data_IF_828888562260
#
_entry.id   IF_828888562260
#
_cell.length_a   1.000
_cell.length_b   1.000
_cell.length_c   1.000
_cell.angle_alpha   90.00
_cell.angle_beta   90.00
_cell.angle_gamma   90.00
#
_symmetry.space_group_name_H-M   'P 1'
#
loop_
_entity.id
_entity.type
_entity.pdbx_description
1 polymer ?
#
# COMPACT_ATOMS: atom_id res chain seq x y z
N UNK A 1 19.47 8.21 13.25
CA UNK A 1 19.30 7.12 12.24
C UNK A 1 18.37 6.60 12.78
N UNK A 2 17.58 5.52 12.31
CA UNK A 2 16.68 4.90 12.43
C UNK A 2 15.04 6.17 12.97
N UNK A 3 14.75 6.79 12.47
CA UNK A 3 12.87 6.83 12.33
C UNK A 3 12.47 6.00 11.21
N UNK A 4 11.31 5.28 11.99
CA UNK A 4 10.51 4.45 11.21
C UNK A 4 9.73 5.03 10.59
N UNK A 5 10.24 5.44 8.86
CA UNK A 5 9.50 5.77 7.74
C UNK A 5 7.90 5.04 7.72
N UNK A 6 8.02 4.17 7.55
CA UNK A 6 6.65 3.58 7.66
C UNK A 6 5.53 3.63 8.61
N UNK A 7 5.98 3.99 9.91
CA UNK A 7 5.26 4.67 11.23
C UNK A 7 5.04 5.83 10.80
N UNK A 8 5.71 6.83 10.61
CA UNK A 8 5.46 7.83 10.45
C UNK A 8 4.47 8.26 8.89
N UNK A 9 4.50 7.64 7.73
CA UNK A 9 3.62 6.78 6.60
C UNK A 9 2.56 6.68 7.29
N UNK A 10 2.25 5.88 7.74
CA UNK A 10 1.41 5.19 8.61
C UNK A 10 0.30 6.78 9.14
N UNK A 11 1.06 7.28 10.11
CA UNK A 11 0.47 8.40 10.95
C UNK A 11 -0.53 9.38 9.67
N UNK A 12 0.66 9.53 9.14
CA UNK A 12 0.27 10.76 7.97
C UNK A 12 -0.91 10.28 7.29
N UNK A 13 -0.72 8.93 6.77
CA UNK A 13 -2.33 8.38 6.28
C UNK A 13 -3.37 8.49 7.07
N UNK A 14 -3.14 8.53 8.74
CA UNK A 14 -4.39 7.85 9.34
C UNK A 14 -4.98 9.50 9.61
N UNK A 15 -4.23 10.74 9.70
CA UNK A 15 -4.47 12.14 9.54
C UNK A 15 -5.30 12.35 8.51
N UNK A 16 -4.89 12.00 7.13
CA UNK A 16 -5.57 12.33 6.28
C UNK A 16 -6.80 11.54 6.31
N UNK A 17 -6.94 10.48 6.59
CA UNK A 17 -8.16 9.45 6.79
C UNK A 17 -9.42 10.53 7.37
N UNK A 18 -8.97 10.35 8.53
CA UNK A 18 -9.67 11.32 9.35
C UNK A 18 -10.40 12.53 9.35
N UNK A 19 -9.16 13.40 8.53
CA UNK A 19 -9.96 14.60 8.14
C UNK A 19 -10.94 14.45 7.09
N UNK A 20 -10.78 14.12 6.04
CA UNK A 20 -11.70 13.79 4.68
C UNK A 20 -12.57 12.64 5.04
N UNK A 21 -12.01 11.79 5.51
CA UNK A 21 -13.30 10.51 5.02
C UNK A 21 -12.63 9.13 4.13
N UNK A 22 -11.20 9.62 3.37
CA UNK A 22 -10.78 8.95 2.16
C UNK A 22 -9.06 9.07 2.56
N UNK A 23 -8.77 8.13 1.41
CA UNK A 23 -7.65 8.30 1.65
C UNK A 23 -7.10 7.71 -0.20
N UNK A 24 -6.59 8.50 -0.77
CA UNK A 24 -5.34 8.19 -2.34
C UNK A 24 -4.88 7.90 -2.13
N UNK A 25 -4.75 6.53 -3.00
CA UNK A 25 -3.49 5.38 -3.01
C UNK A 25 -2.06 6.28 -3.63
N UNK A 26 -0.54 6.00 -2.53
CA UNK A 26 -0.06 7.09 -3.13
C UNK A 26 1.31 6.21 -3.48
N UNK A 27 2.08 6.10 -3.91
CA UNK A 27 3.77 5.73 -3.92
C UNK A 27 4.83 6.68 -3.86
N UNK A 28 5.17 6.37 -3.04
CA UNK A 28 7.31 7.33 -2.36
C UNK A 28 7.96 6.71 -3.01
N UNK A 29 8.64 7.23 -3.64
CA UNK A 29 9.83 6.91 -4.46
C UNK A 29 11.03 6.96 -4.02
N UNK A 30 11.92 6.05 -3.31
CA UNK A 30 13.46 7.11 -2.60
C UNK A 30 14.57 6.36 -3.62
N UNK A 31 15.25 7.35 -4.19
CA UNK A 31 16.27 6.72 -5.09
C UNK A 31 17.01 8.54 -5.21
N UNK A 32 17.80 8.47 -6.05
CA UNK A 32 18.62 9.54 -6.90
C UNK A 32 18.05 10.81 -6.53
N UNK A 33 16.89 10.84 -6.86
CA UNK A 33 15.66 12.00 -6.94
C UNK A 33 14.71 11.63 -6.61
N UNK A 34 13.72 11.71 -5.36
CA UNK A 34 12.67 11.28 -4.54
C UNK A 34 11.09 11.69 -5.23
N UNK A 35 10.54 10.74 -5.44
CA UNK A 35 9.24 11.21 -6.27
C UNK A 35 7.84 10.87 -5.30
N UNK A 36 6.95 10.98 -5.57
CA UNK A 36 5.25 11.30 -5.51
C UNK A 36 4.78 10.41 -6.63
N UNK A 37 4.23 9.59 -6.27
CA UNK A 37 2.85 9.41 -7.52
C UNK A 37 1.56 9.20 -6.65
N UNK A 38 0.89 9.67 -7.14
CA UNK A 38 -0.74 9.62 -6.88
C UNK A 38 -1.57 8.97 -7.46
N UNK A 39 -2.61 7.75 -7.64
CA UNK A 39 -3.23 6.96 -8.13
C UNK A 39 -4.55 7.64 -8.29
N UNK A 40 -5.32 8.10 -9.02
CA UNK A 40 -6.07 8.30 -9.68
C UNK A 40 -7.34 7.20 -9.35
N UNK A 41 -6.94 6.30 -10.38
CA UNK A 41 -7.96 5.12 -10.68
C UNK A 41 -7.05 4.12 -10.42
N UNK A 42 -7.24 3.16 -9.39
CA UNK A 42 -6.33 1.61 -9.33
C UNK A 42 -7.01 0.96 -10.02
N UNK A 43 -6.49 0.31 -11.17
CA UNK A 43 -7.26 -0.81 -11.52
C UNK A 43 -7.92 -1.98 -10.43
N UNK A 44 -8.99 -2.22 -11.00
CA UNK A 44 -9.63 -3.67 -10.22
C UNK A 44 -9.05 -4.88 -9.78
N UNK A 45 -8.40 -5.66 -10.82
CA UNK A 45 -7.84 -6.87 -10.87
C UNK A 45 -6.20 -6.70 -10.59
N UNK A 46 -5.89 -7.97 -10.37
CA UNK A 46 -4.43 -8.08 -9.47
C UNK A 46 -3.40 -7.75 -10.72
N UNK A 47 -4.04 -8.53 -12.04
CA UNK A 47 -3.18 -8.48 -13.17
C UNK A 47 -2.66 -7.19 -13.70
N UNK A 48 -3.75 -6.80 -13.50
CA UNK A 48 -3.88 -4.90 -14.49
C UNK A 48 -3.24 -4.04 -13.22
N UNK A 49 -3.36 -4.49 -12.02
CA UNK A 49 -2.58 -3.51 -10.91
C UNK A 49 -1.05 -3.77 -11.01
N UNK A 50 -0.83 -5.20 -11.35
CA UNK A 50 1.09 -5.77 -11.51
C UNK A 50 1.18 -4.82 -12.75
N UNK A 51 0.64 -5.32 -13.46
CA UNK A 51 1.30 -4.51 -15.08
C UNK A 51 1.14 -3.07 -14.59
N UNK A 52 0.06 -2.21 -14.54
CA UNK A 52 0.74 -0.76 -13.96
C UNK A 52 1.72 -0.40 -13.12
N UNK A 53 1.87 -1.04 -12.01
CA UNK A 53 3.40 -1.02 -11.40
C UNK A 53 4.84 -2.02 -12.02
N UNK A 54 4.37 -2.29 -12.90
CA UNK A 54 5.84 -2.81 -13.81
C UNK A 54 6.04 -1.67 -14.58
N UNK A 55 4.79 -0.89 -15.16
CA UNK A 55 5.07 -0.07 -16.26
C UNK A 55 5.53 1.31 -15.51
N UNK A 56 5.26 1.57 -14.44
CA UNK A 56 6.01 3.00 -13.66
C UNK A 56 6.87 2.40 -12.87
N UNK A 57 7.46 1.20 -12.99
CA UNK A 57 8.92 1.19 -12.67
C UNK A 57 9.82 1.18 -13.90
N UNK A 58 9.35 0.83 -14.84
CA UNK A 58 10.06 1.27 -16.05
C UNK A 58 9.93 3.01 -16.31
N UNK A 59 8.94 3.32 -16.17
CA UNK A 59 9.32 5.36 -16.39
C UNK A 59 10.52 5.77 -15.81
N UNK A 60 10.65 5.20 -14.36
CA UNK A 60 10.32 6.00 -13.51
C UNK A 60 12.10 5.27 -13.00
N UNK A 61 12.68 4.35 -13.70
CA UNK A 61 13.95 3.83 -13.55
C UNK A 61 14.92 4.92 -13.30
N UNK A 62 14.96 6.27 -14.79
CA UNK A 62 15.72 7.15 -14.23
C UNK A 62 16.29 7.63 -12.94
N UNK A 63 14.98 7.61 -11.93
CA UNK A 63 15.08 8.13 -11.01
C UNK A 63 16.29 6.90 -9.96
N UNK A 64 16.42 5.91 -10.66
CA UNK A 64 17.31 5.12 -9.69
C UNK A 64 17.21 4.53 -8.42
N UNK A 65 15.54 4.33 -8.20
CA UNK A 65 14.89 3.95 -6.87
C UNK A 65 15.61 2.40 -5.74
N UNK A 66 16.23 3.31 -4.82
CA UNK A 66 16.21 2.35 -3.94
C UNK A 66 15.09 1.46 -3.09
N UNK A 67 14.63 2.16 -2.81
CA UNK A 67 13.20 2.09 -1.95
C UNK A 67 11.96 2.54 -2.53
N UNK A 68 10.74 1.77 -1.81
CA UNK A 68 9.30 2.25 -2.52
C UNK A 68 8.71 2.75 -1.15
N UNK A 69 7.48 2.58 -0.62
CA UNK A 69 6.56 3.03 0.05
C UNK A 69 5.33 3.28 -0.50
N UNK A 70 4.24 2.10 -0.46
CA UNK A 70 2.60 2.26 -1.05
C UNK A 70 2.20 2.07 0.13
N UNK A 71 1.01 3.48 -0.22
CA UNK A 71 -0.08 3.69 0.92
C UNK A 71 -1.30 3.73 0.48
N UNK A 72 -1.77 2.86 1.25
CA UNK A 72 -3.77 2.42 0.19
C UNK A 72 -4.48 2.11 0.98
N UNK A 73 -5.50 1.82 1.44
CA UNK A 73 -6.48 1.72 2.00
C UNK A 73 -7.13 0.53 1.43
N UNK A 74 -7.71 -0.66 2.17
CA UNK A 74 -8.06 -1.76 1.69
C UNK A 74 -9.07 -2.56 2.53
N UNK A 75 -8.84 -4.08 2.10
CA UNK A 75 -9.61 -4.48 3.35
C UNK A 75 -8.84 -6.09 3.77
N UNK A 76 -8.67 -5.68 4.92
CA UNK A 76 -8.24 -7.00 6.21
C UNK A 76 -8.78 -8.06 6.43
N UNK A 77 -8.42 -9.02 6.48
CA UNK A 77 -9.62 -10.36 7.55
C UNK A 77 -8.07 -11.01 8.19
N UNK A 78 -8.65 -11.80 8.74
CA UNK A 78 -7.25 -12.38 10.22
C UNK A 78 -7.12 -13.63 8.92
N UNK A 79 -6.03 -14.09 9.23
CA UNK A 79 -5.29 -15.32 8.42
C UNK A 79 -6.03 -16.25 8.50
N UNK A 80 -6.82 -16.83 9.76
CA UNK A 80 -7.25 -18.14 9.75
C UNK A 80 -8.40 -18.07 8.94
N UNK A 81 -8.50 -17.53 8.21
CA UNK A 81 -10.02 -18.21 7.31
C UNK A 81 -9.33 -18.12 6.05
N UNK A 82 -9.10 -18.93 5.35
CA UNK A 82 -8.89 -19.00 3.50
C UNK A 82 -10.30 -18.59 2.92
N UNK A 83 -9.61 -17.45 2.27
CA UNK A 83 -10.82 -16.65 1.03
C UNK A 83 -10.82 -17.19 -0.30
N UNK A 84 -12.02 -17.67 -0.41
CA UNK A 84 -11.78 -18.39 -2.18
C UNK A 84 -11.05 -16.74 -2.91
N UNK A 85 -10.44 -17.42 -4.20
CA UNK A 85 -9.65 -16.37 -4.54
C UNK A 85 -10.87 -14.99 -5.39
N UNK A 86 -11.49 -15.91 -5.43
CA UNK A 86 -12.59 -15.03 -6.72
C UNK A 86 -13.45 -14.76 -5.75
N UNK A 87 -13.23 -14.13 -4.70
CA UNK A 87 -14.21 -13.59 -4.14
C UNK A 87 -13.53 -11.62 -3.60
N UNK A 88 -13.67 -10.74 -4.03
CA UNK A 88 -13.42 -9.44 -3.15
C UNK A 88 -13.29 -9.39 -1.87
N UNK A 89 -12.59 -9.10 -0.85
CA UNK A 89 -12.53 -8.89 0.39
C UNK A 89 -14.14 -7.55 0.51
N UNK A 90 -13.74 -6.81 0.05
CA UNK A 90 -15.25 -5.57 -0.07
C UNK A 90 -16.38 -6.70 0.24
N UNK A 91 -16.48 -7.37 -0.75
CA UNK A 91 -17.76 -8.27 -0.43
C UNK A 91 -17.81 -9.25 0.68
N UNK A 92 -17.06 -9.51 1.50
CA UNK A 92 -17.29 -9.83 2.54
C UNK A 92 -17.66 -9.21 3.95
N UNK A 93 -18.60 -9.84 4.72
CA UNK A 93 -19.17 -8.94 6.00
C UNK A 93 -18.39 -8.76 6.92
N UNK A 94 -17.09 -10.37 6.94
CA UNK A 94 -15.98 -10.54 7.89
C UNK A 94 -14.85 -9.40 7.47
N UNK A 95 -14.10 -8.78 6.64
CA UNK A 95 -13.57 -8.47 6.21
C UNK A 95 -13.52 -6.93 6.70
N UNK A 96 -12.43 -6.16 7.73
CA UNK A 96 -12.23 -4.69 7.90
C UNK A 96 -11.74 -3.95 6.99
N UNK A 97 -11.85 -3.01 6.89
CA UNK A 97 -11.11 -1.57 6.37
C UNK A 97 -10.23 -1.64 7.10
N UNK A 98 -8.57 -0.92 6.28
CA UNK A 98 -7.63 -0.87 6.80
C UNK A 98 -6.60 0.05 5.72
N UNK A 99 -5.72 0.62 6.83
CA UNK A 99 -4.53 1.23 5.50
C UNK A 99 -3.37 0.30 6.01
N UNK A 100 -3.12 0.19 4.82
CA UNK A 100 -1.90 -0.52 4.27
C UNK A 100 -0.42 0.28 3.82
N UNK A 101 0.15 -0.10 4.79
CA UNK A 101 1.86 0.74 4.23
C UNK A 101 2.63 -0.32 4.05
N UNK A 102 3.15 -0.18 3.09
CA UNK A 102 4.47 -1.54 2.76
C UNK A 102 5.41 -0.87 1.56
N UNK A 103 6.59 -1.66 2.33
CA UNK A 103 7.62 -1.03 1.24
C UNK A 103 8.70 -1.69 1.05
N UNK A 104 9.41 -1.82 -0.03
CA UNK A 104 10.07 -2.74 -0.97
C UNK A 104 11.76 -2.16 -0.63
N UNK A 105 12.63 -2.18 -0.81
CA UNK A 105 14.15 -2.14 -1.05
C UNK A 105 14.91 -2.69 -2.58
N UNK A 106 15.66 -2.39 -2.83
CA UNK A 106 16.25 -2.47 -3.61
C UNK A 106 16.53 -3.90 -3.66
N UNK A 107 17.04 -4.31 -2.00
CA UNK A 107 17.73 -5.79 -2.32
C UNK A 107 17.03 -6.87 -1.42
N UNK A 108 15.56 -6.41 -2.18
CA UNK A 108 13.97 -7.24 -1.30
C UNK A 108 14.00 -7.16 -0.45
N UNK A 109 14.19 -6.00 0.55
CA UNK A 109 13.20 -6.78 1.88
C UNK A 109 12.16 -6.08 2.19
N UNK A 110 11.68 -6.71 2.38
CA UNK A 110 9.69 -5.89 2.74
C UNK A 110 9.24 -5.83 3.75
N UNK A 111 8.32 -4.57 3.70
CA UNK A 111 7.95 -4.81 5.17
C UNK A 111 6.50 -4.05 5.01
N UNK A 112 5.52 -4.65 5.83
CA UNK A 112 3.88 -4.20 5.77
C UNK A 112 3.50 -3.89 7.21
N UNK A 113 2.98 -2.58 7.33
CA UNK A 113 2.07 -1.93 8.35
C UNK A 113 0.59 -2.09 8.01
N UNK A 114 -0.28 -2.88 8.65
CA UNK A 114 -1.94 -2.87 8.26
C UNK A 114 -2.19 -1.79 10.26
N UNK A 115 -3.23 -1.31 9.48
CA UNK A 115 -3.84 -0.09 10.51
C UNK A 115 -5.68 -0.97 10.52
N UNK A 116 -5.78 -1.42 11.42
CA UNK A 116 -7.65 -1.81 10.53
C UNK A 116 -8.27 -0.72 11.35
N UNK A 117 -9.77 -0.41 11.02
CA UNK A 117 -10.17 0.51 10.98
C UNK A 117 -11.97 0.44 11.15
N UNK A 118 -12.72 0.71 11.88
CA UNK A 118 -14.24 1.10 11.63
C UNK A 118 -14.79 2.12 11.51
N UNK A 119 -15.55 2.06 10.47
CA UNK A 119 -16.18 3.84 10.67
C UNK A 119 -18.02 3.56 11.13
N UNK A 120 -18.16 4.67 12.20
CA UNK A 120 -19.06 4.64 12.56
C UNK A 120 -19.68 5.96 12.58
N UNK A 121 -20.96 6.11 12.01
CA UNK A 121 -21.64 7.09 11.44
C UNK A 121 -22.54 7.72 13.23
N UNK A 122 -21.90 8.79 13.13
CA UNK A 122 -22.79 9.86 14.38
C UNK A 122 -23.47 11.30 14.01
N UNK A 123 -24.18 11.49 14.85
CA UNK A 123 -25.23 12.57 14.79
C UNK A 123 -24.10 14.07 14.62
N UNK A 124 -22.67 13.54 14.91
CA UNK A 124 -21.83 15.27 14.17
C UNK A 124 -21.04 14.51 13.09
N UNK A 125 -20.87 13.52 12.38
CA UNK A 125 -20.32 12.92 11.53
C UNK A 125 -19.77 12.06 11.32
N UNK A 126 -18.94 11.43 10.84
CA UNK A 126 -18.34 10.00 10.70
C UNK A 126 -17.40 10.09 12.03
N UNK A 127 -17.36 8.97 12.27
CA UNK A 127 -16.36 8.93 13.34
C UNK A 127 -15.56 7.47 13.30
N UNK A 128 -13.95 7.54 12.88
CA UNK A 128 -13.04 6.47 12.66
C UNK A 128 -12.53 5.38 13.84
N UNK A 129 -12.76 4.60 13.97
CA UNK A 129 -12.19 4.23 14.78
C UNK A 129 -11.11 3.09 14.96
N UNK A 130 -9.84 3.37 15.34
CA UNK A 130 -8.58 2.37 14.70
C UNK A 130 -8.98 1.26 15.73
N UNK A 131 -7.92 0.39 15.42
CA UNK A 131 -7.50 -0.92 15.74
C UNK A 131 -5.89 -1.05 16.21
N UNK A 132 -5.75 -1.88 17.06
CA UNK A 132 -4.22 -2.02 16.88
C UNK A 132 -3.55 -2.23 15.60
N UNK A 133 -2.50 -1.37 15.62
CA UNK A 133 -1.37 -2.10 14.40
C UNK A 133 -1.04 -3.34 14.32
N UNK A 134 -1.11 -4.23 13.28
CA UNK A 134 -0.36 -5.43 12.62
C UNK A 134 1.15 -5.11 11.67
N UNK A 135 1.72 -5.72 12.22
CA UNK A 135 3.05 -5.84 11.02
C UNK A 135 2.90 -7.32 10.69
N UNK A 136 3.10 -7.47 9.31
CA UNK A 136 3.67 -8.51 8.65
C UNK A 136 4.83 -8.33 8.11
N UNK A 137 5.65 -9.73 7.72
CA UNK A 137 6.60 -9.43 7.30
C UNK A 137 6.65 -11.02 6.70
N UNK A 138 6.38 -10.52 4.98
CA UNK A 138 5.64 -11.64 3.71
C UNK A 138 6.09 -11.19 2.43
N UNK A 139 6.01 -11.89 1.50
CA UNK A 139 5.85 -11.49 0.10
C UNK A 139 4.76 -11.58 -0.30
N UNK A 140 3.28 -11.86 0.32
CA UNK A 140 2.43 -11.79 -0.69
C UNK A 140 1.80 -10.24 -0.92
N UNK A 141 1.71 -9.86 0.06
CA UNK A 141 1.37 -8.28 0.19
C UNK A 141 2.10 -6.92 -0.90
N UNK A 142 3.37 -7.50 -0.78
CA UNK A 142 4.17 -6.38 -1.43
C UNK A 142 4.21 -6.75 -3.25
N UNK A 143 3.70 -7.48 -3.45
CA UNK A 143 3.99 -8.02 -4.88
C UNK A 143 3.77 -6.77 -6.02
N UNK A 144 3.00 -5.67 -5.58
CA UNK A 144 2.88 -4.67 -6.46
C UNK A 144 3.98 -3.95 -6.55
N UNK A 145 5.20 -4.29 -5.63
CA UNK A 145 5.96 -3.40 -5.31
C UNK A 145 7.06 -4.36 -5.88
N UNK A 146 7.54 -5.27 -5.92
CA UNK A 146 7.82 -6.54 -6.91
C UNK A 146 8.20 -6.07 -8.36
N UNK A 147 6.80 -6.21 -8.77
CA UNK A 147 6.59 -5.87 -10.29
C UNK A 147 7.21 -4.19 -10.26
N UNK A 148 7.22 -3.23 -9.82
CA UNK A 148 8.02 -1.96 -9.74
C UNK A 148 9.51 -1.87 -10.00
N UNK A 149 9.57 -3.14 -9.07
CA UNK A 149 11.42 -3.13 -8.94
C UNK A 149 11.78 -4.14 -10.41
N UNK A 150 10.59 -4.99 -10.96
CA UNK A 150 10.93 -5.51 -11.80
C UNK A 150 10.82 -4.95 -13.58
N UNK A 151 9.71 -4.04 -13.37
CA UNK A 151 9.95 -2.90 -14.73
C UNK A 151 11.29 -1.55 -14.44
N UNK A 152 11.93 -1.30 -12.98
CA UNK A 152 13.02 -0.90 -12.98
C UNK A 152 14.00 -1.59 -13.76
N UNK A 153 14.31 -2.84 -13.49
CA UNK A 153 15.20 -3.70 -14.03
C UNK A 153 15.19 -3.79 -15.53
N UNK A 154 14.18 -3.82 -15.76
CA UNK A 154 14.04 -4.32 -17.29
C UNK A 154 14.14 -3.28 -17.63
N UNK A 155 14.08 -1.69 -17.92
CA UNK A 155 14.39 -1.00 -18.61
C UNK A 155 16.25 -0.37 -18.28
N UNK A 156 16.44 -0.77 -17.08
CA UNK A 156 17.70 -0.98 -17.16
C UNK A 156 18.96 -1.82 -18.06
N UNK A 157 18.37 -2.70 -18.00
CA UNK A 157 18.85 -4.14 -19.29
C UNK A 157 19.36 -3.51 -20.62
N UNK A 158 18.88 -1.99 -21.20
CA UNK A 158 19.07 -1.65 -22.19
C UNK A 158 20.51 -0.95 -22.12
#
# INVERSE_FOLDING_TARGET
MGRDDLRDTMRIAHDNLVRSGSLVPVLFVKGREPAVVAFQDMPSTSNERRAAFYALGRRLAHLRPQRVISVTDAYYKSADVELPLERSLADDPAAEECIVVASLDRRGRARMLVWPYERHPTLEGLKIEFKPVVQFRGKAEVYLLEAFFEGVAAAQEK
#
